data_IF_275607884290
#
_entry.id   IF_275607884290
#
_cell.length_a   1.000
_cell.length_b   1.000
_cell.length_c   1.000
_cell.angle_alpha   90.00
_cell.angle_beta   90.00
_cell.angle_gamma   90.00
#
_symmetry.space_group_name_H-M   'P 1'
#
loop_
_entity.id
_entity.type
_entity.pdbx_description
1 polymer ?
#
# COMPACT_ATOMS: atom_id res chain seq x y z
N UNK A 1 8.26 -5.02 -12.53
CA UNK A 1 8.48 -4.40 -10.29
C UNK A 1 6.99 -4.70 -10.12
N UNK A 2 6.86 -5.32 -9.41
CA UNK A 2 5.49 -5.77 -8.16
C UNK A 2 4.97 -4.24 -7.99
N UNK A 3 3.52 -4.27 -7.96
CA UNK A 3 2.84 -3.36 -6.90
C UNK A 3 3.68 -3.01 -5.93
N UNK A 4 3.33 -4.29 -5.25
CA UNK A 4 4.56 -4.37 -3.55
C UNK A 4 5.73 -4.09 -3.44
N UNK A 5 6.74 -3.73 -4.80
CA UNK A 5 7.78 -3.54 -4.42
C UNK A 5 7.58 -1.90 -4.91
N UNK A 6 6.81 -1.68 -5.86
CA UNK A 6 6.75 -0.10 -5.88
C UNK A 6 6.27 0.74 -4.79
N UNK A 7 5.29 0.04 -4.13
CA UNK A 7 4.69 0.23 -2.22
C UNK A 7 6.06 0.82 -1.83
N UNK A 8 6.64 -0.57 -1.49
CA UNK A 8 7.76 -1.01 -0.60
C UNK A 8 8.65 0.79 -0.55
N UNK A 9 8.98 1.09 -1.74
CA UNK A 9 10.16 2.41 -2.25
C UNK A 9 9.10 3.08 -2.16
N UNK A 10 8.09 3.14 -2.18
CA UNK A 10 6.95 4.76 -2.09
C UNK A 10 6.76 4.75 -0.17
N UNK A 11 6.92 3.59 0.86
CA UNK A 11 6.70 3.61 2.34
C UNK A 11 8.22 4.03 2.69
N UNK A 12 9.19 3.56 2.29
CA UNK A 12 10.35 3.75 2.38
C UNK A 12 10.56 2.38 3.55
N UNK A 13 9.81 1.10 3.44
CA UNK A 13 9.96 0.35 4.50
C UNK A 13 9.24 -1.26 3.40
N UNK A 14 9.59 -2.33 3.56
CA UNK A 14 9.03 -3.60 3.18
C UNK A 14 6.91 -3.46 3.90
N UNK A 15 6.50 -3.82 2.79
CA UNK A 15 4.78 -3.98 3.20
C UNK A 15 4.28 -5.00 4.38
N UNK A 16 3.97 -4.80 5.29
CA UNK A 16 3.61 -6.05 6.79
C UNK A 16 2.82 -6.97 6.01
N UNK A 17 1.71 -6.06 5.29
CA UNK A 17 0.88 -7.35 4.74
C UNK A 17 0.61 -7.52 3.42
N UNK A 18 -0.39 -8.08 3.00
CA UNK A 18 -0.73 -8.21 1.47
C UNK A 18 -1.39 -7.32 1.09
N UNK A 19 -0.81 -6.35 -0.29
CA UNK A 19 -1.80 -4.89 -0.57
C UNK A 19 -1.91 -5.31 -2.27
N UNK A 20 -3.33 -4.85 -2.09
CA UNK A 20 -3.99 -4.26 -3.68
C UNK A 20 -3.92 -3.54 -3.63
N UNK A 21 -3.22 -2.65 -4.99
CA UNK A 21 -3.73 -1.12 -5.33
C UNK A 21 -5.05 -1.12 -5.99
N UNK A 22 -5.64 -0.12 -5.39
CA UNK A 22 -7.10 -0.08 -5.43
C UNK A 22 -7.35 1.42 -5.92
N UNK A 23 -6.53 2.30 -6.33
CA UNK A 23 -5.47 3.18 -7.36
C UNK A 23 -4.55 3.71 -7.63
N UNK A 24 -4.57 4.38 -8.88
CA UNK A 24 -3.24 4.66 -9.53
C UNK A 24 -2.96 6.28 -9.78
N UNK A 25 -1.96 6.74 -9.85
CA UNK A 25 -1.92 8.34 -10.34
C UNK A 25 -1.74 8.02 -12.35
N UNK A 26 -1.60 9.06 -12.41
CA UNK A 26 -1.52 9.85 -13.98
C UNK A 26 -0.38 9.16 -14.59
N UNK A 27 0.80 8.59 -13.73
CA UNK A 27 2.13 7.56 -14.01
C UNK A 27 1.82 6.28 -13.79
N UNK A 28 0.61 5.87 -13.93
CA UNK A 28 0.47 4.67 -13.03
C UNK A 28 1.31 3.97 -12.46
N UNK A 29 1.71 4.80 -11.51
CA UNK A 29 2.06 4.24 -9.89
C UNK A 29 1.11 4.38 -8.90
N UNK A 30 1.11 2.82 -8.26
CA UNK A 30 -0.06 2.81 -7.18
C UNK A 30 -0.01 3.96 -6.35
N UNK A 31 -1.24 4.80 -6.01
CA UNK A 31 -1.70 5.84 -4.87
C UNK A 31 -2.48 5.31 -3.66
N UNK A 32 -3.30 4.78 -3.72
CA UNK A 32 -3.80 3.96 -2.64
C UNK A 32 -3.91 2.44 -2.76
N UNK A 33 -3.90 2.02 -1.64
CA UNK A 33 -3.65 0.40 -1.79
C UNK A 33 -4.29 -0.23 -0.31
N UNK A 34 -4.91 -1.61 -0.21
CA UNK A 34 -5.79 -2.19 0.54
C UNK A 34 -4.91 -2.85 0.86
N UNK A 35 -5.14 -3.23 2.43
CA UNK A 35 -4.93 -4.29 3.16
C UNK A 35 -5.83 -5.27 4.00
N UNK A 36 -5.64 -6.52 4.10
CA UNK A 36 -6.67 -7.31 4.71
C UNK A 36 -6.89 -6.81 6.41
N UNK A 37 -8.08 -6.92 6.91
CA UNK A 37 -9.14 -6.37 8.14
C UNK A 37 -7.96 -7.24 9.18
N UNK A 38 -7.01 -7.94 8.74
CA UNK A 38 -6.37 -9.20 9.89
C UNK A 38 -5.07 -9.61 8.98
N UNK A 39 -4.12 -9.71 9.97
CA UNK A 39 -2.67 -10.11 9.25
C UNK A 39 -2.63 -11.59 9.36
N UNK A 40 -1.30 -12.22 8.69
CA UNK A 40 -1.07 -13.70 8.49
C UNK A 40 -1.18 -13.86 10.28
N UNK A 41 -0.83 -12.80 11.39
CA UNK A 41 -0.65 -13.25 12.77
C UNK A 41 -1.87 -13.20 13.23
N UNK A 42 -2.72 -13.06 13.20
CA UNK A 42 -4.05 -12.92 13.69
C UNK A 42 -4.45 -11.27 14.31
N UNK A 43 -3.39 -10.46 14.09
CA UNK A 43 -3.94 -9.28 14.65
C UNK A 43 -4.71 -8.15 13.73
N UNK A 44 -5.93 -7.24 14.25
CA UNK A 44 -6.07 -7.26 13.60
C UNK A 44 -6.06 -5.79 13.34
N UNK A 45 -6.01 -4.89 11.96
CA UNK A 45 -5.38 -3.80 11.37
C UNK A 45 -6.65 -2.86 11.05
N UNK A 46 -6.34 -2.06 12.18
CA UNK A 46 -7.09 -0.98 12.09
C UNK A 46 -7.92 0.06 11.09
N UNK A 47 -6.96 -0.11 9.84
CA UNK A 47 -7.25 0.75 8.75
C UNK A 47 -6.86 0.00 7.35
N UNK A 48 -8.11 -0.33 6.24
CA UNK A 48 -8.22 -0.87 5.64
C UNK A 48 -7.17 0.09 4.58
N UNK A 49 -7.04 0.95 4.31
CA UNK A 49 -6.91 1.82 3.26
C UNK A 49 -5.36 3.02 3.12
N UNK A 50 -4.21 2.94 2.73
CA UNK A 50 -3.02 3.50 2.66
C UNK A 50 -2.96 4.62 1.79
N UNK A 51 -2.73 5.29 2.14
CA UNK A 51 -2.19 6.55 1.22
C UNK A 51 -0.62 5.84 0.96
N UNK A 52 0.21 6.03 -0.25
CA UNK A 52 1.33 5.47 -0.21
C UNK A 52 2.62 6.17 -1.44
N UNK A 53 1.39 7.10 -2.43
CA UNK A 53 2.37 8.02 -3.38
C UNK A 53 2.58 9.05 -2.45
N UNK A 54 3.85 9.04 -2.69
CA UNK A 54 4.38 10.53 -2.17
C UNK A 54 4.46 12.04 -2.88
N UNK A 55 3.86 11.62 -4.21
CA UNK A 55 3.07 12.75 -4.74
C UNK A 55 1.70 13.21 -4.63
N UNK A 56 1.31 12.95 -3.49
CA UNK A 56 -0.74 12.70 -3.42
C UNK A 56 -0.28 13.47 -1.61
N UNK A 57 1.06 13.32 -1.18
CA UNK A 57 1.07 13.65 0.26
C UNK A 57 1.44 15.40 0.22
N UNK A 58 1.22 15.75 -0.58
CA UNK A 58 2.11 17.06 -0.67
C UNK A 58 0.59 18.14 -1.13
#
# INVERSE_FOLDING_TARGET
MDDREIVAVQIGRPSRAKTTTVNRCHLGLPVVVRVPPVLEDGTPFPTLYWLTCPLAVR
#
